data_IF_061174651435
#
_entry.id   IF_061174651435
#
_cell.length_a   1.000
_cell.length_b   1.000
_cell.length_c   1.000
_cell.angle_alpha   90.00
_cell.angle_beta   90.00
_cell.angle_gamma   90.00
#
_symmetry.space_group_name_H-M   'P 1'
#
loop_
_entity.id
_entity.type
_entity.pdbx_description
1 polymer ?
#
# COMPACT_ATOMS: atom_id res chain seq x y z
N UNK A 1 -17.64 -9.50 -23.84
CA UNK A 1 -18.28 -9.08 -22.52
C UNK A 1 -17.61 -8.40 -21.33
N UNK A 2 -16.24 -9.01 -21.31
CA UNK A 2 -15.25 -8.66 -20.45
C UNK A 2 -14.22 -7.47 -20.51
N UNK A 3 -14.27 -6.91 -21.42
CA UNK A 3 -12.83 -5.67 -21.70
C UNK A 3 -13.03 -4.34 -21.00
N UNK A 4 -14.77 -3.98 -20.50
CA UNK A 4 -14.77 -3.02 -20.53
C UNK A 4 -14.55 -2.41 -19.01
N UNK A 5 -15.47 -3.77 -18.41
CA UNK A 5 -15.10 -3.88 -16.51
C UNK A 5 -13.41 -4.07 -16.26
N UNK A 6 -12.27 -4.36 -16.75
CA UNK A 6 -11.29 -4.09 -16.88
C UNK A 6 -10.70 -2.64 -17.36
N UNK A 7 -11.21 -2.03 -18.02
CA UNK A 7 -11.08 -0.48 -18.82
C UNK A 7 -11.31 0.41 -17.22
N UNK A 8 -12.62 0.22 -16.66
CA UNK A 8 -13.39 0.71 -15.34
C UNK A 8 -12.35 0.69 -14.42
N UNK A 9 -12.16 -0.71 -14.03
CA UNK A 9 -11.24 -0.96 -12.68
C UNK A 9 -10.20 -0.52 -12.80
N UNK A 10 -9.20 -0.22 -14.60
CA UNK A 10 -7.97 0.28 -14.08
C UNK A 10 -8.20 1.99 -14.08
N UNK A 11 -9.29 2.70 -14.53
CA UNK A 11 -9.86 3.83 -14.35
C UNK A 11 -9.45 4.21 -12.83
N UNK A 12 -10.49 3.51 -12.18
CA UNK A 12 -10.90 3.68 -10.88
C UNK A 12 -9.66 3.21 -10.05
N UNK A 13 -8.42 2.42 -10.55
CA UNK A 13 -7.55 2.45 -9.56
C UNK A 13 -6.41 3.68 -10.08
N UNK A 14 -6.48 4.35 -11.44
CA UNK A 14 -5.62 5.57 -11.60
C UNK A 14 -6.08 6.84 -10.67
N UNK A 15 -7.60 6.80 -10.45
CA UNK A 15 -8.33 7.75 -9.55
C UNK A 15 -7.76 7.63 -7.98
N UNK A 16 -7.99 6.36 -7.46
CA UNK A 16 -7.63 6.10 -6.22
C UNK A 16 -6.01 6.40 -5.74
N UNK A 17 -4.93 6.26 -7.31
CA UNK A 17 -3.37 6.77 -6.95
C UNK A 17 -3.31 8.18 -6.46
N UNK A 18 -4.26 8.64 -8.05
CA UNK A 18 -3.73 10.13 -7.82
C UNK A 18 -4.65 10.57 -6.59
N UNK A 19 -5.22 10.29 -6.32
CA UNK A 19 -6.42 10.55 -4.59
C UNK A 19 -5.17 10.17 -3.27
N UNK A 20 -4.23 9.42 -3.77
CA UNK A 20 -2.85 9.04 -2.92
C UNK A 20 -4.42 7.99 -1.87
N UNK A 21 -5.55 7.20 -1.92
CA UNK A 21 -6.56 6.89 -1.37
C UNK A 21 -5.86 5.29 -1.32
N UNK A 22 -5.48 4.64 -0.74
CA UNK A 22 -5.14 3.56 -0.35
C UNK A 22 -6.39 2.86 -0.28
N UNK A 23 -7.17 2.75 0.74
CA UNK A 23 -8.91 2.39 0.86
C UNK A 23 -9.64 2.62 -0.41
N UNK A 24 -9.62 3.20 -0.97
CA UNK A 24 -10.29 3.07 -2.60
C UNK A 24 -9.72 2.45 -3.22
N UNK A 25 -7.96 2.28 -3.04
CA UNK A 25 -7.12 1.69 -4.14
C UNK A 25 -7.31 0.07 -3.91
N UNK A 26 -7.41 -0.40 -2.64
CA UNK A 26 -7.72 -1.81 -1.97
C UNK A 26 -9.24 -2.33 -2.01
N UNK A 27 -10.36 -1.22 -1.90
CA UNK A 27 -11.24 -1.15 -2.57
C UNK A 27 -11.84 -1.62 -4.22
N UNK A 28 -11.36 -1.10 -4.78
CA UNK A 28 -10.99 -1.23 -6.28
C UNK A 28 -10.75 -2.39 -6.63
N UNK A 29 -9.37 -2.89 -6.02
CA UNK A 29 -8.47 -4.30 -5.80
C UNK A 29 -9.85 -5.47 -5.74
N UNK A 30 -10.56 -5.44 -4.94
CA UNK A 30 -11.30 -6.40 -4.27
C UNK A 30 -12.41 -6.13 -5.50
N UNK A 31 -13.24 -4.98 -5.92
CA UNK A 31 -14.30 -5.13 -6.83
C UNK A 31 -14.29 -5.51 -8.16
N UNK A 32 -12.67 -5.49 -8.58
CA UNK A 32 -12.45 -5.81 -9.84
C UNK A 32 -11.33 -6.99 -9.78
N UNK A 33 -11.34 -7.85 -8.86
CA UNK A 33 -10.04 -8.49 -8.97
C UNK A 33 -9.73 -9.73 -9.87
N UNK A 34 -11.41 -10.17 -10.07
CA UNK A 34 -11.06 -11.49 -11.29
C UNK A 34 -10.79 -10.55 -12.51
N UNK A 35 -11.29 -9.54 -13.09
CA UNK A 35 -10.83 -8.63 -14.36
C UNK A 35 -9.24 -8.00 -14.39
N UNK A 36 -8.66 -7.66 -12.99
CA UNK A 36 -7.58 -7.46 -12.54
C UNK A 36 -6.65 -7.96 -12.17
N UNK A 37 -6.67 -9.04 -11.65
CA UNK A 37 -5.93 -10.14 -10.92
C UNK A 37 -5.86 -11.35 -11.77
N UNK A 38 -6.72 -11.89 -12.09
CA UNK A 38 -6.89 -13.09 -12.47
C UNK A 38 -6.63 -13.57 -13.95
N UNK A 39 -6.98 -12.04 -14.89
CA UNK A 39 -7.15 -12.43 -16.19
C UNK A 39 -5.60 -12.35 -17.09
N UNK A 40 -5.43 -11.21 -16.17
CA UNK A 40 -3.43 -11.02 -16.34
C UNK A 40 -2.91 -10.96 -15.44
N UNK A 41 -1.66 -11.62 -15.64
CA UNK A 41 -0.71 -11.86 -14.81
C UNK A 41 0.70 -10.49 -14.74
N UNK A 42 0.70 -9.45 -16.34
CA UNK A 42 1.61 -8.52 -16.13
C UNK A 42 0.43 -7.55 -15.40
N UNK A 43 -0.91 -7.53 -15.65
CA UNK A 43 -1.52 -6.69 -15.07
C UNK A 43 -1.38 -6.05 -13.81
N UNK A 44 -1.63 -7.48 -12.55
CA UNK A 44 -1.49 -8.28 -11.63
C UNK A 44 -0.37 -7.89 -10.90
N UNK A 45 0.88 -8.07 -11.42
CA UNK A 45 2.20 -7.49 -11.12
C UNK A 45 2.43 -6.21 -10.84
N UNK A 46 2.19 -5.48 -11.75
CA UNK A 46 2.25 -3.46 -12.25
C UNK A 46 1.06 -3.02 -11.04
N UNK A 47 -0.03 -3.73 -10.67
CA UNK A 47 -0.90 -3.17 -9.67
C UNK A 47 -0.53 -3.56 -8.21
N UNK A 48 0.08 -4.58 -7.98
CA UNK A 48 0.88 -5.15 -6.63
C UNK A 48 1.78 -3.97 -6.35
N UNK A 49 2.77 -3.73 -7.74
CA UNK A 49 3.94 -2.54 -7.14
C UNK A 49 3.11 -1.12 -6.93
N UNK A 50 2.48 -0.82 -7.93
CA UNK A 50 1.40 0.23 -7.52
C UNK A 50 1.25 0.56 -6.20
N UNK A 51 0.11 -0.38 -5.80
CA UNK A 51 -0.27 -0.37 -4.26
C UNK A 51 0.92 -0.45 -3.03
N UNK A 52 2.06 -1.14 -3.19
CA UNK A 52 3.19 -1.51 -2.18
C UNK A 52 3.71 0.33 -2.69
N UNK A 53 3.65 0.91 -3.82
CA UNK A 53 4.67 2.09 -3.65
C UNK A 53 3.53 3.45 -3.07
N UNK A 54 2.33 3.51 -3.33
CA UNK A 54 1.38 3.92 -2.26
C UNK A 54 1.25 3.34 -0.68
N UNK A 55 1.56 2.28 -0.16
CA UNK A 55 1.51 2.32 0.96
C UNK A 55 3.01 3.01 1.34
N UNK A 56 4.40 2.87 0.94
CA UNK A 56 5.08 3.76 1.41
C UNK A 56 5.29 4.87 1.56
N UNK A 57 4.43 5.32 0.40
CA UNK A 57 4.53 7.14 0.29
C UNK A 57 3.84 7.89 1.75
N UNK A 58 2.73 6.72 2.14
CA UNK A 58 1.74 7.01 3.06
C UNK A 58 2.64 6.71 4.24
N UNK A 59 3.27 5.93 4.65
CA UNK A 59 4.08 5.17 5.72
C UNK A 59 5.32 6.50 5.79
N UNK A 60 5.74 7.29 4.81
CA UNK A 60 6.76 7.98 4.76
C UNK A 60 6.45 9.43 5.36
N UNK A 61 5.01 10.13 4.66
CA UNK A 61 4.54 10.86 5.35
C UNK A 61 4.09 11.07 6.60
N UNK A 62 3.56 9.55 7.27
CA UNK A 62 3.09 9.72 8.87
C UNK A 62 4.39 9.57 9.71
N UNK A 63 5.16 8.51 9.07
CA UNK A 63 6.72 8.79 10.32
C UNK A 63 7.13 10.01 10.03
N UNK A 64 7.36 10.92 8.98
CA UNK A 64 8.14 12.09 8.25
C UNK A 64 8.42 12.70 10.13
N UNK A 65 7.14 13.53 10.49
CA UNK A 65 6.85 14.70 11.47
C UNK A 65 7.82 13.91 12.65
N UNK A 66 7.66 12.55 12.77
CA UNK A 66 8.03 12.12 14.36
C UNK A 66 9.43 11.60 14.41
N UNK A 67 10.31 12.20 15.85
CA UNK A 67 11.40 11.49 15.91
C UNK A 67 11.32 10.09 16.54
N UNK A 68 10.04 9.72 17.05
CA UNK A 68 9.94 8.50 17.58
C UNK A 68 8.27 7.93 17.36
N UNK A 69 7.86 7.00 16.98
CA UNK A 69 6.46 6.48 16.43
C UNK A 69 6.16 4.81 17.08
N UNK A 70 5.62 5.12 18.06
CA UNK A 70 4.83 3.53 17.87
C UNK A 70 4.47 2.69 16.27
N UNK A 71 4.46 1.55 16.12
CA UNK A 71 4.25 0.74 15.14
C UNK A 71 2.66 0.71 15.24
N UNK A 72 2.33 0.43 16.10
CA UNK A 72 1.00 0.10 16.56
C UNK A 72 0.26 1.50 16.01
N UNK A 73 0.39 2.71 16.74
CA UNK A 73 -0.29 4.03 16.30
C UNK A 73 -0.12 4.04 14.90
N UNK A 74 1.11 3.69 13.79
CA UNK A 74 0.70 3.82 12.68
C UNK A 74 0.24 3.09 12.14
N UNK A 75 -0.07 1.92 12.38
CA UNK A 75 -1.31 0.87 12.24
C UNK A 75 -2.45 0.90 12.21
N UNK A 76 -2.82 1.96 13.21
CA UNK A 76 -4.28 2.36 13.38
C UNK A 76 -4.62 3.28 12.39
N UNK A 77 -3.63 4.31 12.08
CA UNK A 77 -3.91 4.98 11.32
C UNK A 77 -3.96 5.42 9.86
N UNK A 78 -2.93 4.26 9.73
CA UNK A 78 -3.48 3.63 7.57
C UNK A 78 -4.80 2.38 8.04
N UNK A 79 -5.38 1.56 9.30
CA UNK A 79 -6.00 0.69 9.29
C UNK A 79 -5.69 -0.50 8.45
N UNK A 80 -4.26 -0.43 8.85
CA UNK A 80 -3.72 -1.92 8.19
C UNK A 80 -3.05 -3.05 9.62
N UNK A 81 -3.17 -4.30 9.12
CA UNK A 81 -2.37 -5.17 10.44
C UNK A 81 -0.97 -4.87 10.92
N UNK A 82 -0.56 -4.55 12.35
CA UNK A 82 0.59 -3.95 12.54
C UNK A 82 1.53 -5.59 11.98
N UNK A 83 0.87 -6.61 11.85
CA UNK A 83 2.66 -7.27 11.13
C UNK A 83 2.64 -7.12 9.78
N UNK A 84 1.61 -6.46 8.98
CA UNK A 84 1.88 -5.67 7.92
C UNK A 84 2.59 -4.43 7.31
N UNK A 85 2.54 -3.62 8.28
CA UNK A 85 2.84 -2.06 8.66
C UNK A 85 4.41 -2.66 9.03
N UNK A 86 4.42 -3.73 9.81
CA UNK A 86 6.07 -3.95 10.58
C UNK A 86 6.73 -4.41 9.63
N UNK A 87 6.72 -5.79 9.05
CA UNK A 87 7.00 -5.77 7.82
C UNK A 87 7.83 -4.81 6.55
N UNK A 88 6.75 -3.77 6.27
CA UNK A 88 6.77 -2.90 4.87
C UNK A 88 8.26 -1.78 5.45
N UNK A 89 7.83 -1.28 6.49
CA UNK A 89 8.89 -0.87 7.30
C UNK A 89 9.90 -0.96 7.64
N UNK A 90 10.22 -2.52 8.03
CA UNK A 90 11.42 -2.93 7.67
C UNK A 90 12.25 -3.38 6.47
N UNK A 91 11.43 -3.44 5.48
CA UNK A 91 11.75 -3.22 3.99
C UNK A 91 12.43 -2.02 3.41
N UNK A 92 11.58 -1.33 4.07
CA UNK A 92 12.06 0.24 3.47
C UNK A 92 13.09 0.79 4.36
N UNK A 93 13.56 0.71 5.63
CA UNK A 93 14.95 0.50 6.22
C UNK A 93 15.84 -0.13 5.45
N UNK A 94 15.72 -1.32 5.23
CA UNK A 94 16.49 -1.76 4.23
C UNK A 94 16.90 -1.39 3.03
N UNK A 95 15.95 -1.26 2.19
CA UNK A 95 15.90 -0.35 1.07
C UNK A 95 16.57 1.24 0.98
N UNK A 96 16.67 1.38 2.63
CA UNK A 96 17.36 3.06 2.45
C UNK A 96 16.39 4.43 2.13
N UNK A 97 15.44 4.08 2.20
CA UNK A 97 14.18 4.63 1.95
C UNK A 97 13.60 5.27 2.69
N UNK A 98 13.74 4.56 3.89
CA UNK A 98 13.18 5.05 5.28
C UNK A 98 14.67 5.12 6.16
N UNK A 99 15.31 6.51 6.24
CA UNK A 99 16.17 6.56 7.46
C UNK A 99 15.65 6.41 8.71
N UNK A 100 15.66 5.59 9.41
CA UNK A 100 16.11 5.12 10.83
C UNK A 100 16.21 3.27 10.96
N UNK A 101 16.05 3.31 12.33
CA UNK A 101 15.61 2.03 13.43
C UNK A 101 14.61 1.81 13.85
N UNK A 102 14.27 -0.18 13.02
CA UNK A 102 13.40 -0.33 13.87
C UNK A 102 13.32 -0.97 15.28
N UNK A 103 13.32 -0.03 16.29
CA UNK A 103 13.47 -0.71 17.72
C UNK A 103 12.31 -1.81 17.68
N UNK A 104 12.80 -3.26 18.27
CA UNK A 104 11.45 -3.80 18.34
C UNK A 104 11.30 -4.15 20.21
N UNK A 105 12.02 -3.29 20.56
CA UNK A 105 12.40 -3.82 22.21
C UNK A 105 11.57 -3.35 23.17
N UNK A 106 10.53 -4.63 23.39
CA UNK A 106 9.94 -4.58 24.38
C UNK A 106 10.17 -6.45 24.95
N UNK A 107 11.24 -6.20 25.67
CA UNK A 107 12.09 -7.43 26.44
C UNK A 107 12.30 -6.98 28.02
#
# INVERSE_FOLDING_TARGET
YGEGRCFEGLEMVAKAHEQRSLHDFEHTMEEYKKELMDDDAVLKYHLTELNESLLEQNLLKIIEPFDRIEIQHVAELIDLPLARVQKKLSEMILDETLLGTLDQGIG
#
